data_IF_881666199601
#
_entry.id   IF_881666199601
#
_cell.length_a   1.000
_cell.length_b   1.000
_cell.length_c   1.000
_cell.angle_alpha   90.00
_cell.angle_beta   90.00
_cell.angle_gamma   90.00
#
_symmetry.space_group_name_H-M   'P 1'
#
loop_
_entity.id
_entity.type
_entity.pdbx_description
1 polymer ?
#
# COMPACT_ATOMS: atom_id res chain seq x y z
N UNK A 1 19.17 62.30 72.80
CA UNK A 1 18.80 62.49 71.39
C UNK A 1 18.85 61.16 70.85
N UNK A 2 17.37 60.58 70.30
CA UNK A 2 16.99 59.34 69.64
C UNK A 2 17.18 59.20 68.36
N UNK A 3 18.29 58.94 67.87
CA UNK A 3 18.78 58.70 66.39
C UNK A 3 17.32 56.79 65.71
N UNK A 4 16.44 57.31 64.97
CA UNK A 4 15.67 56.08 64.75
C UNK A 4 16.14 55.52 63.36
N UNK A 5 16.51 54.30 63.49
CA UNK A 5 17.42 53.18 62.23
C UNK A 5 16.17 52.70 61.28
N UNK A 6 15.63 52.96 60.02
CA UNK A 6 14.54 52.58 59.24
C UNK A 6 15.21 51.75 58.83
N UNK A 7 14.43 50.00 58.93
CA UNK A 7 14.91 48.74 58.54
C UNK A 7 14.30 49.38 56.83
N UNK A 8 14.98 48.79 55.97
CA UNK A 8 14.58 48.84 55.02
C UNK A 8 14.71 47.33 53.99
N UNK A 9 13.18 46.65 54.46
CA UNK A 9 13.25 45.35 54.05
C UNK A 9 12.83 45.30 52.65
N UNK A 10 14.06 44.50 51.83
CA UNK A 10 14.13 44.38 50.61
C UNK A 10 13.12 43.18 50.09
N UNK A 11 12.42 43.17 49.34
CA UNK A 11 11.23 41.79 49.23
C UNK A 11 12.27 41.62 47.92
N UNK A 12 12.63 40.10 47.84
CA UNK A 12 13.62 39.30 46.92
C UNK A 12 12.07 38.42 46.15
N UNK A 13 11.98 39.11 44.93
CA UNK A 13 10.95 38.28 44.19
C UNK A 13 11.29 37.12 43.38
N UNK A 14 11.45 36.00 43.78
CA UNK A 14 11.87 34.80 43.69
C UNK A 14 10.85 34.82 41.94
N UNK A 15 10.97 34.86 40.83
CA UNK A 15 10.66 34.35 39.64
C UNK A 15 10.82 32.81 39.35
N UNK A 16 9.94 31.71 40.02
CA UNK A 16 9.90 30.70 39.60
C UNK A 16 9.97 30.12 38.10
N UNK A 17 10.99 30.29 36.92
CA UNK A 17 10.52 29.50 35.32
C UNK A 17 10.23 27.68 35.62
N UNK A 18 8.66 27.99 35.32
CA UNK A 18 8.04 26.91 35.05
C UNK A 18 8.90 26.63 33.55
N UNK A 19 9.59 25.68 33.27
CA UNK A 19 9.70 25.18 32.19
C UNK A 19 9.14 23.87 31.70
N UNK A 20 7.85 24.38 30.57
CA UNK A 20 7.19 23.47 29.92
C UNK A 20 7.94 22.25 29.43
N UNK A 21 7.71 21.36 29.28
CA UNK A 21 8.11 20.13 28.78
C UNK A 21 7.63 20.08 27.19
N UNK A 22 8.39 20.85 26.24
CA UNK A 22 8.31 20.71 24.59
C UNK A 22 8.25 19.09 23.94
N UNK A 23 6.42 18.97 24.00
CA UNK A 23 6.60 17.84 23.07
C UNK A 23 6.59 17.72 22.10
N UNK A 24 8.02 17.01 21.89
CA UNK A 24 8.14 17.16 20.39
C UNK A 24 7.68 16.21 19.74
N UNK A 25 5.88 16.14 19.27
CA UNK A 25 5.86 15.56 18.44
C UNK A 25 6.50 14.90 16.85
N UNK A 26 7.82 13.80 17.61
CA UNK A 26 7.98 13.31 16.34
C UNK A 26 7.07 12.82 15.28
N UNK A 27 7.09 13.21 13.65
CA UNK A 27 6.89 12.66 12.76
C UNK A 27 7.15 11.46 12.52
N UNK A 28 6.66 10.32 12.80
CA UNK A 28 7.63 8.96 12.73
C UNK A 28 7.61 9.11 11.28
N UNK A 29 8.89 9.26 10.98
CA UNK A 29 9.68 8.88 9.40
C UNK A 29 9.52 7.66 9.96
N UNK A 30 8.49 7.00 8.58
CA UNK A 30 9.17 5.20 8.70
C UNK A 30 10.64 5.56 8.31
N UNK A 31 11.34 4.70 8.38
CA UNK A 31 12.67 4.55 8.04
C UNK A 31 12.68 3.60 6.49
N UNK A 32 14.02 3.76 6.00
CA UNK A 32 13.57 2.85 4.16
C UNK A 32 13.60 1.65 4.83
N UNK A 33 14.48 1.07 5.81
CA UNK A 33 14.38 -0.49 5.90
C UNK A 33 13.15 -0.82 6.45
N UNK A 34 12.05 0.04 7.42
CA UNK A 34 11.07 -0.29 7.87
C UNK A 34 9.96 -0.60 6.70
N UNK A 35 9.94 0.13 5.48
CA UNK A 35 9.73 0.47 3.90
C UNK A 35 10.01 -0.89 3.15
N UNK A 36 11.12 -1.00 3.15
CA UNK A 36 11.57 -2.51 2.34
C UNK A 36 10.91 -3.72 3.22
N UNK A 37 11.48 -3.86 4.82
CA UNK A 37 10.25 -5.05 5.39
C UNK A 37 9.01 -5.01 4.82
N UNK A 38 8.22 -4.18 4.95
CA UNK A 38 6.99 -3.80 4.13
C UNK A 38 6.60 -4.27 2.93
N UNK A 39 7.37 -3.92 2.10
CA UNK A 39 7.08 -4.35 0.85
C UNK A 39 7.59 -5.95 0.31
N UNK A 40 8.55 -6.44 1.18
CA UNK A 40 9.02 -8.13 0.67
C UNK A 40 8.10 -8.67 1.27
N UNK A 41 6.95 -8.01 1.89
CA UNK A 41 5.69 -9.22 2.68
C UNK A 41 5.07 -10.09 1.17
N UNK A 42 5.12 -9.05 0.49
CA UNK A 42 4.40 -9.33 -0.62
C UNK A 42 4.35 -10.48 -1.61
N UNK A 43 6.21 -10.84 -2.07
CA UNK A 43 6.45 -12.21 -2.59
C UNK A 43 6.95 -12.90 -1.85
N UNK A 44 7.35 -14.39 -1.96
CA UNK A 44 8.22 -15.24 -1.56
C UNK A 44 9.41 -14.64 -1.68
N UNK A 45 10.94 -15.02 -0.89
CA UNK A 45 12.06 -14.54 -1.03
C UNK A 45 12.71 -14.41 -2.20
N UNK A 46 12.13 -15.96 -2.81
CA UNK A 46 12.72 -16.26 -4.07
C UNK A 46 12.19 -14.82 -5.38
N UNK A 47 11.86 -14.36 -5.20
CA UNK A 47 11.12 -12.63 -5.74
C UNK A 47 11.96 -12.09 -5.25
N UNK A 48 11.57 -11.67 -3.82
CA UNK A 48 11.73 -10.23 -3.32
C UNK A 48 13.24 -10.22 -3.06
N UNK A 49 14.07 -10.90 -2.81
CA UNK A 49 15.76 -11.31 -2.68
C UNK A 49 16.44 -10.28 -3.75
N UNK A 50 15.52 -10.42 -4.39
CA UNK A 50 16.58 -9.58 -5.94
C UNK A 50 15.42 -8.39 -6.86
N UNK A 51 14.51 -8.73 -6.19
CA UNK A 51 13.40 -7.19 -6.40
C UNK A 51 14.09 -5.86 -6.53
N UNK A 52 13.63 -4.94 -7.14
CA UNK A 52 13.14 -3.58 -6.98
C UNK A 52 12.85 -3.57 -5.64
N UNK A 53 12.80 -2.39 -4.57
CA UNK A 53 11.73 -2.03 -4.17
C UNK A 53 11.80 -0.50 -3.90
N UNK A 54 10.33 -0.22 -4.03
CA UNK A 54 10.19 0.83 -4.87
C UNK A 54 9.09 2.05 -3.59
N UNK A 55 9.26 2.79 -3.17
CA UNK A 55 8.04 3.50 -2.21
C UNK A 55 6.87 3.70 -2.76
N UNK A 56 5.92 4.05 -2.23
CA UNK A 56 4.04 4.84 -3.32
C UNK A 56 4.30 6.13 -3.84
N UNK A 57 5.38 7.00 -3.22
CA UNK A 57 5.96 8.22 -4.29
C UNK A 57 6.30 7.63 -5.22
N UNK A 58 7.03 6.76 -5.45
CA UNK A 58 8.11 6.14 -6.78
C UNK A 58 9.12 6.42 -6.55
N UNK A 59 10.18 6.46 -4.96
CA UNK A 59 11.26 6.44 -4.75
C UNK A 59 11.74 5.32 -4.69
N UNK A 60 12.84 4.66 -5.15
CA UNK A 60 13.56 3.76 -5.15
C UNK A 60 14.49 3.43 -3.85
N UNK A 61 14.12 2.77 -2.87
CA UNK A 61 14.46 2.16 -1.95
C UNK A 61 15.48 1.18 -2.27
N UNK A 62 15.09 0.25 -3.35
CA UNK A 62 16.67 -0.60 -3.42
C UNK A 62 15.95 -1.08 -4.46
N UNK A 63 17.57 -0.89 -5.61
CA UNK A 63 17.82 -1.42 -6.65
C UNK A 63 17.75 -3.18 -6.69
N UNK A 64 16.98 -3.92 -7.76
CA UNK A 64 17.33 -5.47 -8.21
C UNK A 64 17.53 -5.22 -9.57
N UNK A 65 17.61 -6.75 -9.29
CA UNK A 65 18.32 -6.96 -10.65
C UNK A 65 17.68 -8.26 -11.31
N UNK A 66 16.47 -8.71 -10.65
CA UNK A 66 15.56 -9.89 -11.41
C UNK A 66 14.04 -9.31 -12.26
N UNK A 67 14.07 -8.30 -12.61
CA UNK A 67 12.99 -7.42 -13.35
C UNK A 67 11.63 -7.74 -12.43
N UNK A 68 11.59 -7.92 -11.28
CA UNK A 68 10.68 -7.62 -10.28
C UNK A 68 10.76 -6.24 -9.64
N UNK A 69 9.53 -5.90 -9.41
CA UNK A 69 9.35 -4.61 -8.69
C UNK A 69 7.95 -4.78 -7.67
N UNK A 70 8.72 -4.60 -6.30
CA UNK A 70 7.50 -5.01 -4.98
C UNK A 70 8.13 -2.84 -4.68
N UNK A 71 6.20 -2.74 -4.70
CA UNK A 71 6.33 -1.44 -3.73
C UNK A 71 5.83 -1.62 -2.68
N UNK A 72 5.62 -0.60 -1.60
CA UNK A 72 5.03 -0.35 -0.08
C UNK A 72 3.77 -0.76 0.16
N UNK A 73 3.07 0.17 -0.87
CA UNK A 73 1.72 -0.18 -1.19
C UNK A 73 1.15 -0.31 -2.36
N UNK A 74 0.09 -0.81 -2.09
CA UNK A 74 -0.39 -0.41 -3.71
C UNK A 74 -1.12 1.23 -3.87
N UNK A 75 -1.81 1.10 -4.85
CA UNK A 75 -2.54 2.44 -5.08
C UNK A 75 -3.85 2.96 -4.43
N UNK A 76 -4.36 1.56 -4.15
CA UNK A 76 -5.82 1.46 -3.50
C UNK A 76 -6.04 0.87 -2.26
N UNK A 77 -4.13 1.13 -1.63
CA UNK A 77 -4.43 1.23 -0.59
C UNK A 77 -3.12 0.83 0.78
N UNK A 78 -2.99 -0.10 1.79
CA UNK A 78 -1.93 0.16 2.38
C UNK A 78 -1.40 -1.34 1.93
N UNK A 79 -1.94 -1.92 1.70
CA UNK A 79 -0.86 -3.58 1.11
C UNK A 79 0.06 -3.55 0.50
N UNK A 80 1.53 -4.30 0.38
CA UNK A 80 2.51 -3.90 -0.60
C UNK A 80 1.96 -4.92 -1.70
N UNK A 81 2.69 -4.90 -2.93
CA UNK A 81 2.47 -5.81 -4.46
C UNK A 81 3.83 -5.64 -5.04
N UNK A 82 4.31 -7.22 -5.60
CA UNK A 82 5.47 -7.37 -6.17
C UNK A 82 4.80 -7.50 -7.60
N UNK A 83 5.28 -6.92 -8.11
CA UNK A 83 5.02 -6.46 -9.91
C UNK A 83 6.34 -7.62 -10.67
N UNK A 84 6.06 -8.26 -11.74
CA UNK A 84 6.24 -8.24 -12.95
C UNK A 84 6.36 -7.08 -13.88
N UNK A 85 6.92 -6.91 -15.10
CA UNK A 85 7.42 -5.64 -16.02
C UNK A 85 6.06 -5.17 -16.55
N UNK A 86 4.74 -6.19 -16.58
CA UNK A 86 3.48 -6.44 -17.41
C UNK A 86 2.63 -5.74 -16.49
N UNK A 87 2.61 -5.85 -15.68
CA UNK A 87 1.80 -5.69 -14.30
C UNK A 87 2.21 -4.25 -13.65
N UNK A 88 3.50 -3.44 -14.02
CA UNK A 88 4.01 -2.42 -13.86
C UNK A 88 3.55 -1.26 -14.84
N UNK A 89 3.19 -2.13 -15.89
CA UNK A 89 3.00 -1.36 -17.45
C UNK A 89 1.34 -0.96 -17.02
N UNK A 90 0.60 -2.04 -16.54
CA UNK A 90 -0.70 -1.85 -16.54
C UNK A 90 -1.20 -0.98 -15.07
N UNK A 91 -0.64 -0.83 -13.93
CA UNK A 91 -0.83 0.29 -12.81
C UNK A 91 -0.22 1.57 -13.50
N UNK A 92 0.53 1.33 -13.83
CA UNK A 92 0.60 2.98 -14.82
C UNK A 92 -0.51 3.64 -15.50
N UNK A 93 -1.14 2.16 -16.46
CA UNK A 93 -1.99 2.91 -17.19
C UNK A 93 -3.69 3.04 -16.38
N UNK A 94 -3.75 2.24 -15.32
CA UNK A 94 -4.63 2.34 -14.23
C UNK A 94 -4.70 3.86 -13.88
N UNK A 95 -3.39 4.63 -13.53
CA UNK A 95 -2.79 5.57 -12.70
C UNK A 95 -3.15 6.91 -13.92
N UNK A 96 -3.20 6.54 -14.83
CA UNK A 96 -3.42 7.52 -16.21
C UNK A 96 -4.84 7.27 -16.58
N UNK A 97 -5.10 6.55 -16.15
CA UNK A 97 -6.75 6.26 -16.72
C UNK A 97 -6.76 5.91 -18.32
N UNK A 98 -5.48 5.24 -18.93
CA UNK A 98 -5.48 5.26 -20.00
C UNK A 98 -5.65 3.47 -20.52
N UNK A 99 -6.14 2.86 -21.64
CA UNK A 99 -6.50 1.68 -21.98
C UNK A 99 -4.54 1.11 -21.94
N UNK A 100 -5.39 -0.08 -21.76
CA UNK A 100 -4.22 -1.21 -21.43
C UNK A 100 -3.98 -2.16 -22.24
N UNK A 101 -2.70 -2.30 -22.88
CA UNK A 101 -3.16 -3.88 -23.67
C UNK A 101 -1.53 -4.51 -23.48
N UNK A 102 -1.64 -5.97 -23.85
CA UNK A 102 -0.15 -6.66 -23.79
C UNK A 102 -0.58 -8.11 -24.67
N UNK A 103 0.84 -8.12 -24.92
CA UNK A 103 1.25 -9.72 -25.60
C UNK A 103 1.53 -10.77 -24.59
N UNK A 104 1.99 -10.74 -23.20
CA UNK A 104 2.37 -11.00 -22.78
C UNK A 104 1.51 -11.18 -21.21
N UNK A 105 1.82 -12.42 -20.55
CA UNK A 105 1.37 -12.59 -19.23
C UNK A 105 2.00 -11.96 -18.41
N UNK A 106 1.02 -10.96 -17.94
CA UNK A 106 1.64 -10.32 -16.17
C UNK A 106 1.58 -11.06 -15.14
N UNK A 107 2.15 -11.11 -14.20
CA UNK A 107 2.40 -11.74 -12.90
C UNK A 107 2.56 -10.58 -11.89
N UNK A 108 1.19 -10.95 -10.87
CA UNK A 108 1.53 -10.39 -9.45
C UNK A 108 1.83 -10.71 -8.30
N UNK A 109 2.14 -10.46 -7.24
CA UNK A 109 1.97 -11.09 -5.97
C UNK A 109 1.19 -9.85 -4.67
N UNK A 110 0.29 -10.51 -3.82
CA UNK A 110 -0.24 -9.91 -2.56
C UNK A 110 -0.15 -10.68 -1.67
N UNK A 111 0.82 -10.98 -1.13
CA UNK A 111 1.02 -12.44 0.08
C UNK A 111 0.66 -11.76 1.00
N UNK A 112 0.50 -10.42 1.30
CA UNK A 112 0.45 -10.05 2.87
C UNK A 112 -1.25 -9.11 2.52
N UNK A 113 -2.02 -9.87 1.19
CA UNK A 113 -3.53 -9.06 1.03
C UNK A 113 -3.55 -8.25 0.71
N UNK A 114 -4.87 -7.53 0.46
CA UNK A 114 -5.41 -6.41 -0.23
C UNK A 114 -6.35 -5.55 0.78
N UNK A 115 -6.48 -4.37 0.53
CA UNK A 115 -7.50 -3.76 0.86
C UNK A 115 -8.89 -3.79 0.20
N UNK A 116 -10.12 -3.52 0.77
CA UNK A 116 -11.08 -3.23 0.40
C UNK A 116 -11.50 -2.93 -0.94
N UNK A 117 -11.62 -3.54 -2.01
CA UNK A 117 -11.57 -2.55 -3.13
C UNK A 117 -13.06 -3.26 -3.96
N UNK A 118 -13.47 -2.05 -4.77
CA UNK A 118 -14.47 -2.69 -5.95
C UNK A 118 -14.19 -3.64 -6.46
N UNK A 119 -15.32 -5.26 -7.08
CA UNK A 119 -14.66 -5.91 -8.08
C UNK A 119 -14.72 -5.62 -9.30
N UNK A 120 -15.32 -4.72 -9.47
CA UNK A 120 -15.97 -4.12 -11.30
C UNK A 120 -15.19 -2.91 -11.77
N UNK A 121 -14.93 -2.11 -10.73
CA UNK A 121 -14.69 -0.76 -11.19
C UNK A 121 -13.49 0.01 -10.34
N UNK A 122 -12.19 -0.35 -10.72
CA UNK A 122 -10.75 0.26 -10.23
C UNK A 122 -11.17 1.04 -10.13
N UNK A 123 -11.77 2.21 -9.77
CA UNK A 123 -11.84 3.87 -9.84
C UNK A 123 -12.38 4.01 -8.38
N UNK A 124 -13.43 3.25 -8.53
CA UNK A 124 -14.65 3.24 -7.60
C UNK A 124 -13.74 3.59 -6.09
N UNK A 125 -14.21 4.40 -4.98
CA UNK A 125 -13.52 4.83 -3.58
C UNK A 125 -14.74 4.62 -2.91
N UNK A 126 -15.85 4.11 -2.69
CA UNK A 126 -17.46 4.48 -1.91
C UNK A 126 -18.25 3.57 -2.05
N UNK A 127 -18.13 2.40 -1.50
CA UNK A 127 -18.93 1.51 -1.87
C UNK A 127 -20.39 1.62 -1.83
N UNK A 128 -21.43 1.47 -2.56
CA UNK A 128 -22.50 2.21 -3.30
C UNK A 128 -23.61 0.64 -2.65
N UNK A 129 -24.35 0.98 -2.72
CA UNK A 129 -25.52 -0.52 -2.67
C UNK A 129 -25.63 -1.22 -3.49
N UNK A 130 -25.72 -2.45 -3.38
CA UNK A 130 -25.53 -3.37 -4.30
C UNK A 130 -24.36 -3.76 -5.08
N UNK A 131 -23.35 -2.83 -4.93
CA UNK A 131 -21.89 -3.41 -5.47
C UNK A 131 -20.94 -4.33 -4.52
N UNK A 132 -20.06 -5.52 -5.82
CA UNK A 132 -19.16 -6.09 -4.64
C UNK A 132 -18.32 -5.74 -4.75
N UNK A 133 -18.08 -5.12 -3.20
CA UNK A 133 -16.30 -5.13 -2.98
C UNK A 133 -15.85 -6.30 -2.11
N UNK A 134 -14.42 -6.28 -2.40
CA UNK A 134 -13.48 -7.74 -1.91
C UNK A 134 -12.35 -7.11 -1.17
N UNK A 135 -11.86 -7.89 -0.12
CA UNK A 135 -10.99 -7.83 1.03
C UNK A 135 -10.21 -8.97 0.82
N UNK A 136 -9.24 -9.05 -0.43
CA UNK A 136 -9.12 -10.12 -0.74
C UNK A 136 -7.74 -10.71 0.00
N UNK A 137 -7.82 -11.99 0.59
CA UNK A 137 -6.36 -12.50 1.44
C UNK A 137 -5.25 -13.00 0.93
N UNK A 138 -4.01 -13.45 1.25
CA UNK A 138 -2.73 -14.36 0.12
C UNK A 138 -3.49 -14.59 -0.95
N UNK A 139 -2.77 -13.86 -2.10
CA UNK A 139 -3.31 -14.29 -3.69
C UNK A 139 -2.05 -13.68 -4.74
N UNK A 140 -2.54 -14.26 -5.94
CA UNK A 140 -1.58 -13.35 -6.89
C UNK A 140 -2.80 -12.86 -7.89
N UNK A 141 -2.58 -12.41 -8.85
CA UNK A 141 -2.90 -11.87 -9.82
C UNK A 141 -2.46 -11.94 -11.51
N UNK A 142 -3.20 -12.12 -12.25
CA UNK A 142 -2.55 -12.72 -13.15
C UNK A 142 -3.47 -12.00 -14.93
N UNK A 143 -2.47 -11.01 -15.32
CA UNK A 143 -2.90 -10.30 -16.34
C UNK A 143 -2.69 -11.57 -17.99
N UNK A 144 -3.50 -11.99 -18.87
CA UNK A 144 -3.42 -12.38 -20.08
C UNK A 144 -3.58 -11.21 -21.45
N UNK A 145 -2.85 -11.75 -22.60
CA UNK A 145 -2.66 -11.02 -23.24
C UNK A 145 -4.10 -11.34 -24.23
N UNK A 146 -4.71 -12.70 -24.03
CA UNK A 146 -5.97 -12.36 -24.67
C UNK A 146 -7.74 -12.34 -23.50
N UNK A 147 -7.75 -11.54 -23.55
CA UNK A 147 -9.28 -11.58 -22.70
C UNK A 147 -10.40 -12.81 -23.39
N UNK A 148 -10.03 -13.36 -24.17
CA UNK A 148 -11.25 -14.34 -24.91
C UNK A 148 -10.15 -15.70 -23.29
N UNK A 149 -9.11 -15.83 -23.45
CA UNK A 149 -8.97 -17.13 -22.22
C UNK A 149 -9.57 -16.56 -21.04
N UNK A 150 -10.07 -15.33 -20.46
CA UNK A 150 -10.90 -15.39 -18.84
C UNK A 150 -12.40 -16.04 -19.34
N UNK A 151 -12.64 -16.19 -20.50
CA UNK A 151 -14.10 -16.84 -20.38
C UNK A 151 -14.21 -18.33 -19.50
N UNK A 152 -14.97 -18.32 -19.03
CA UNK A 152 -16.13 -19.57 -18.04
C UNK A 152 -14.91 -19.28 -16.83
N UNK A 153 -14.43 -18.06 -16.42
CA UNK A 153 -13.79 -18.29 -15.34
C UNK A 153 -14.66 -17.17 -14.47
N UNK A 154 -15.47 -17.69 -13.42
CA UNK A 154 -16.20 -16.55 -12.93
C UNK A 154 -16.06 -15.40 -12.44
N UNK A 155 -16.64 -14.14 -12.58
CA UNK A 155 -16.51 -13.02 -11.81
C UNK A 155 -17.11 -12.99 -9.91
N UNK A 156 -17.55 -14.23 -9.94
CA UNK A 156 -17.76 -13.97 -8.07
C UNK A 156 -16.99 -14.10 -7.47
N UNK A 157 -16.52 -13.27 -6.22
CA UNK A 157 -15.01 -13.47 -5.38
C UNK A 157 -15.56 -14.44 -4.52
N UNK A 158 -16.83 -14.75 -4.21
CA UNK A 158 -17.36 -15.67 -3.40
C UNK A 158 -17.20 -17.02 -3.56
N UNK A 159 -16.86 -17.89 -5.06
CA UNK A 159 -17.03 -19.09 -5.81
C UNK A 159 -15.75 -20.07 -5.26
N UNK A 160 -15.11 -19.70 -4.36
CA UNK A 160 -14.00 -20.12 -3.76
C UNK A 160 -13.09 -20.91 -4.49
N UNK A 161 -12.34 -20.13 -5.72
CA UNK A 161 -11.63 -20.67 -6.38
C UNK A 161 -11.28 -19.13 -7.20
N UNK A 162 -10.12 -19.42 -8.49
CA UNK A 162 -9.62 -18.36 -8.76
C UNK A 162 -11.11 -17.70 -9.73
N UNK A 163 -11.18 -16.25 -9.84
CA UNK A 163 -12.11 -14.97 -10.29
C UNK A 163 -11.62 -14.47 -11.92
N UNK A 164 -12.37 -13.51 -12.14
CA UNK A 164 -12.27 -12.49 -12.59
C UNK A 164 -12.63 -11.20 -12.10
N UNK A 165 -11.45 -10.31 -12.30
CA UNK A 165 -11.91 -8.64 -11.43
C UNK A 165 -11.61 -7.60 -12.47
N UNK A 166 -12.51 -6.90 -12.25
CA UNK A 166 -12.38 -5.71 -12.78
C UNK A 166 -13.12 -6.20 -14.73
N UNK A 167 -13.78 -7.29 -14.61
CA UNK A 167 -14.08 -8.06 -15.74
C UNK A 167 -14.21 -7.11 -16.76
N UNK A 168 -14.79 -5.85 -17.54
CA UNK A 168 -15.29 -5.60 -18.79
C UNK A 168 -14.05 -4.05 -18.87
N UNK A 169 -13.23 -4.23 -17.87
CA UNK A 169 -12.33 -3.00 -18.53
C UNK A 169 -10.99 -3.48 -19.27
N UNK A 170 -9.92 -2.62 -19.53
CA UNK A 170 -8.97 -2.73 -20.28
C UNK A 170 -8.01 -3.67 -19.02
N UNK A 171 -8.35 -3.80 -17.72
CA UNK A 171 -7.50 -4.25 -16.70
C UNK A 171 -7.94 -5.07 -16.22
N UNK A 172 -8.84 -6.07 -16.72
CA UNK A 172 -9.31 -7.36 -16.34
C UNK A 172 -8.48 -8.41 -16.13
N UNK A 173 -8.47 -9.18 -14.87
CA UNK A 173 -7.30 -9.95 -15.10
C UNK A 173 -7.99 -11.16 -13.76
N UNK A 174 -7.42 -11.87 -13.57
CA UNK A 174 -7.43 -13.44 -12.49
C UNK A 174 -6.86 -13.23 -11.53
N UNK A 175 -7.79 -13.14 -10.38
CA UNK A 175 -7.51 -13.39 -9.30
C UNK A 175 -6.91 -14.55 -8.65
N UNK A 176 -5.84 -14.80 -7.98
CA UNK A 176 -5.87 -16.15 -7.48
C UNK A 176 -5.37 -16.03 -5.62
N UNK A 177 -6.80 -16.45 -5.23
CA UNK A 177 -6.55 -16.50 -3.59
C UNK A 177 -5.78 -17.88 -3.30
N UNK A 178 -4.44 -17.74 -2.63
CA UNK A 178 -3.70 -18.96 -2.39
C UNK A 178 -4.17 -19.04 -0.83
N UNK A 179 -4.72 -18.42 0.14
CA UNK A 179 -5.07 -18.54 1.28
C UNK A 179 -6.37 -17.68 1.63
N UNK A 180 -6.95 -17.89 2.94
CA UNK A 180 -8.08 -18.13 3.25
C UNK A 180 -8.28 -16.17 3.68
N UNK A 181 -9.21 -15.21 3.16
CA UNK A 181 -9.28 -14.01 3.71
C UNK A 181 -9.25 -13.82 4.99
N UNK A 182 -8.44 -13.09 5.73
CA UNK A 182 -8.48 -12.26 6.93
C UNK A 182 -9.63 -11.57 7.39
N UNK A 183 -9.95 -11.92 8.45
CA UNK A 183 -11.28 -11.30 8.93
C UNK A 183 -10.80 -10.40 9.31
#
# INVERSE_FOLDING_TARGET
MRGHIKFILASMMVLAFFALPSVTFAMEHTSNEAKIAQAIKAAPPAITDNATIVDSDGTVLRKGTNGWTCVTSSPAGSHPMCNDAVWMSAMKAIGDKADFKTDKVGISYMLDGDDNVNNADPYDTQQDPGEVWIQEGPHLMIIVPDKNALRGITDDPTSGGPYVMWKDTPYAHIMVPVAPRTK
#
